data_IF_304179411396
#
_entry.id   IF_304179411396
#
_cell.length_a   1.000
_cell.length_b   1.000
_cell.length_c   1.000
_cell.angle_alpha   90.00
_cell.angle_beta   90.00
_cell.angle_gamma   90.00
#
_symmetry.space_group_name_H-M   'P 1'
#
loop_
_entity.id
_entity.type
_entity.pdbx_description
1 polymer ?
#
# COMPACT_ATOMS: atom_id res chain seq x y z
N UNK A 1 37.06 -43.40 -31.78
CA UNK A 1 38.93 -43.17 -31.53
C UNK A 1 38.70 -42.20 -31.91
N UNK A 2 39.90 -41.50 -30.98
CA UNK A 2 41.09 -40.27 -31.12
C UNK A 2 40.68 -38.65 -31.95
N UNK A 3 40.71 -38.14 -30.74
CA UNK A 3 41.42 -36.95 -30.15
C UNK A 3 42.45 -36.83 -31.23
N UNK A 4 42.44 -35.14 -32.22
CA UNK A 4 43.69 -34.10 -30.80
C UNK A 4 43.28 -32.87 -31.45
N UNK A 5 43.24 -31.57 -30.31
CA UNK A 5 44.28 -30.54 -30.07
C UNK A 5 45.39 -29.88 -30.79
N UNK A 6 45.31 -28.45 -30.93
CA UNK A 6 46.41 -27.59 -30.57
C UNK A 6 46.34 -25.97 -29.87
N UNK A 7 46.00 -25.33 -29.12
CA UNK A 7 46.89 -25.19 -28.18
C UNK A 7 48.33 -24.81 -28.27
N UNK A 8 48.64 -23.44 -28.30
CA UNK A 8 49.85 -22.64 -28.00
C UNK A 8 49.63 -21.10 -27.76
N UNK A 9 49.51 -20.46 -26.12
CA UNK A 9 50.75 -20.14 -25.82
C UNK A 9 51.55 -18.66 -26.36
N UNK A 10 52.23 -17.97 -25.54
CA UNK A 10 52.05 -17.64 -23.91
C UNK A 10 52.93 -15.96 -24.05
N UNK A 11 53.00 -15.36 -22.75
CA UNK A 11 53.84 -14.16 -22.61
C UNK A 11 53.77 -13.50 -21.22
N UNK A 12 54.45 -14.13 -20.20
CA UNK A 12 54.65 -13.95 -19.27
C UNK A 12 56.35 -12.76 -18.75
N UNK A 13 56.14 -12.00 -18.06
CA UNK A 13 57.50 -11.66 -16.93
C UNK A 13 56.67 -10.54 -15.97
N UNK A 14 57.30 -11.07 -14.62
CA UNK A 14 57.66 -11.17 -13.28
C UNK A 14 57.73 -9.60 -13.26
N UNK A 15 58.77 -9.17 -11.54
CA UNK A 15 58.39 -9.65 -10.27
C UNK A 15 59.37 -8.46 -10.03
N UNK A 16 59.14 -8.18 -8.45
CA UNK A 16 60.05 -7.51 -7.09
C UNK A 16 59.84 -6.07 -6.99
N UNK A 17 60.05 -5.21 -5.79
CA UNK A 17 60.09 -6.36 -4.37
C UNK A 17 59.67 -4.72 -3.60
N UNK A 18 59.54 -5.27 -1.82
CA UNK A 18 59.49 -4.29 -0.74
C UNK A 18 60.90 -4.67 -0.19
N UNK A 19 61.08 -3.86 1.08
CA UNK A 19 60.80 -2.62 1.97
C UNK A 19 62.30 -1.84 2.35
N UNK A 20 61.90 -0.82 3.20
CA UNK A 20 62.66 -0.02 4.70
C UNK A 20 63.02 1.49 3.92
N UNK A 21 62.56 2.31 5.23
CA UNK A 21 62.73 2.33 6.21
C UNK A 21 62.51 3.23 7.16
N UNK A 22 62.76 3.80 8.42
CA UNK A 22 62.47 4.67 9.13
C UNK A 22 63.41 5.83 9.41
N UNK A 23 62.32 6.83 10.13
CA UNK A 23 62.86 7.83 10.24
C UNK A 23 61.88 8.85 11.74
N UNK A 24 62.19 9.09 13.09
CA UNK A 24 61.59 10.23 13.85
C UNK A 24 62.52 11.72 13.66
N UNK A 25 61.36 12.13 14.36
CA UNK A 25 62.05 13.31 14.66
C UNK A 25 61.01 14.31 14.77
N UNK A 26 60.46 14.67 15.82
CA UNK A 26 60.24 15.64 16.59
C UNK A 26 60.17 17.25 16.82
N UNK A 27 59.26 17.91 16.98
CA UNK A 27 59.08 19.46 17.89
C UNK A 27 57.77 19.72 17.81
N UNK A 28 56.86 19.87 18.93
CA UNK A 28 56.91 20.69 20.13
C UNK A 28 57.11 22.00 19.80
N UNK A 29 56.41 23.28 20.09
CA UNK A 29 55.47 23.41 21.30
C UNK A 29 54.73 24.63 20.77
N UNK A 30 54.01 25.05 21.30
CA UNK A 30 53.70 25.97 22.44
C UNK A 30 51.87 26.14 22.67
N UNK A 31 51.66 25.72 24.20
CA UNK A 31 50.05 26.53 24.87
C UNK A 31 49.68 27.73 24.33
N UNK A 32 48.57 28.52 24.98
CA UNK A 32 47.42 27.71 25.88
C UNK A 32 46.19 28.67 25.92
N UNK A 33 45.10 27.93 26.26
CA UNK A 33 43.93 28.08 27.30
C UNK A 33 43.37 29.55 26.44
N UNK A 34 41.74 29.21 26.34
CA UNK A 34 40.77 29.75 27.36
C UNK A 34 39.78 28.99 27.57
N UNK A 35 39.58 28.94 28.97
CA UNK A 35 38.61 27.92 29.39
C UNK A 35 36.92 28.21 29.20
N UNK A 36 36.22 26.99 29.64
CA UNK A 36 34.45 27.75 29.98
C UNK A 36 33.51 27.93 28.33
N UNK A 37 33.57 27.03 27.66
CA UNK A 37 31.91 27.21 28.00
C UNK A 37 31.21 25.73 27.38
N UNK A 38 30.34 25.37 28.67
CA UNK A 38 29.83 24.07 28.75
C UNK A 38 28.52 24.43 27.88
N UNK A 39 28.18 23.81 26.95
CA UNK A 39 27.02 23.70 26.01
C UNK A 39 25.91 22.59 26.22
N UNK A 40 25.53 22.34 27.02
CA UNK A 40 24.61 20.91 27.03
C UNK A 40 24.42 20.73 25.25
N UNK A 41 24.79 19.68 24.47
CA UNK A 41 24.01 19.33 23.59
C UNK A 41 22.91 18.69 23.92
N UNK A 42 21.85 19.64 24.14
CA UNK A 42 20.14 19.14 23.57
C UNK A 42 20.05 18.04 22.53
N UNK A 43 19.72 17.08 23.36
CA UNK A 43 19.42 15.91 22.21
C UNK A 43 18.12 16.62 21.28
N UNK A 44 18.33 16.54 20.05
CA UNK A 44 17.19 17.47 19.35
C UNK A 44 16.39 16.39 19.15
N UNK A 45 14.83 16.88 19.60
CA UNK A 45 14.13 16.14 19.88
C UNK A 45 13.40 15.71 18.52
N UNK A 46 14.27 15.16 17.74
CA UNK A 46 13.55 15.04 16.28
C UNK A 46 12.13 13.83 16.22
N UNK A 47 12.46 12.87 16.99
CA UNK A 47 11.61 11.98 17.50
C UNK A 47 10.02 12.30 17.48
N UNK A 48 9.91 13.39 18.31
CA UNK A 48 8.79 14.22 18.43
C UNK A 48 8.10 14.89 17.23
N UNK A 49 8.96 15.43 16.04
CA UNK A 49 8.57 15.64 15.06
C UNK A 49 7.24 14.89 14.19
N UNK A 50 8.27 13.47 13.87
CA UNK A 50 7.61 12.34 12.86
C UNK A 50 6.03 11.88 13.38
N UNK A 51 6.20 11.19 14.70
CA UNK A 51 5.16 10.72 15.51
C UNK A 51 4.07 11.71 15.44
N UNK A 52 4.32 13.29 15.73
CA UNK A 52 3.02 14.16 15.88
C UNK A 52 2.60 14.32 14.78
N UNK A 53 3.22 14.37 13.55
CA UNK A 53 2.96 14.28 12.17
C UNK A 53 1.88 13.02 11.83
N UNK A 54 2.17 11.74 12.40
CA UNK A 54 1.82 10.94 11.49
C UNK A 54 0.51 10.76 12.84
N UNK A 55 0.59 10.70 14.23
CA UNK A 55 -0.86 11.20 14.61
C UNK A 55 -1.79 12.14 14.41
N UNK A 56 -1.32 13.44 13.90
CA UNK A 56 -2.07 14.19 13.33
C UNK A 56 -2.83 13.86 12.20
N UNK A 57 -2.16 13.32 11.07
CA UNK A 57 -2.29 12.49 9.79
C UNK A 57 -3.64 11.63 9.99
N UNK A 58 -3.28 10.88 10.63
CA UNK A 58 -4.60 9.66 11.04
C UNK A 58 -5.35 10.59 12.24
N UNK A 59 -5.33 11.22 12.45
CA UNK A 59 -6.25 11.88 13.84
C UNK A 59 -7.53 12.55 12.42
N UNK A 60 -6.41 13.09 11.52
CA UNK A 60 -7.46 13.96 10.26
C UNK A 60 -8.45 13.24 9.82
N UNK A 61 -7.66 11.77 9.18
CA UNK A 61 -8.89 10.90 8.12
C UNK A 61 -9.20 10.26 8.98
N UNK A 62 -9.34 10.45 10.44
CA UNK A 62 -10.37 9.63 11.46
C UNK A 62 -11.52 10.85 12.06
N UNK A 63 -11.27 11.93 10.53
CA UNK A 63 -12.48 12.88 11.40
C UNK A 63 -12.37 13.45 12.50
N UNK A 64 -10.81 13.80 13.00
CA UNK A 64 -10.81 14.62 14.06
C UNK A 64 -11.05 13.65 15.69
N UNK A 65 -10.96 12.36 15.58
CA UNK A 65 -11.69 11.29 16.40
C UNK A 65 -9.85 11.14 17.20
N UNK A 66 -10.16 10.93 18.07
CA UNK A 66 -8.41 10.67 18.35
C UNK A 66 -7.92 9.45 18.69
N UNK A 67 -6.49 8.72 18.11
CA UNK A 67 -6.13 8.20 18.09
C UNK A 67 -6.40 7.14 19.58
N UNK A 68 -6.50 7.15 20.59
CA UNK A 68 -6.92 6.82 21.62
C UNK A 68 -7.98 6.46 21.53
N UNK A 69 -9.00 7.05 21.14
CA UNK A 69 -10.93 6.31 20.83
C UNK A 69 -10.57 5.36 19.84
N UNK A 70 -10.10 5.77 18.99
CA UNK A 70 -10.21 4.32 17.81
C UNK A 70 -9.60 2.99 18.21
N UNK A 71 -8.12 3.19 18.78
CA UNK A 71 -7.37 2.28 19.60
C UNK A 71 -8.69 1.37 20.36
N UNK A 72 -9.05 1.96 21.34
CA UNK A 72 -9.74 1.64 22.50
C UNK A 72 -10.94 1.06 21.90
N UNK A 73 -11.74 1.48 20.80
CA UNK A 73 -13.13 1.31 20.58
C UNK A 73 -13.18 0.55 19.09
N UNK A 74 -12.40 0.52 18.53
CA UNK A 74 -13.02 0.28 17.06
C UNK A 74 -11.86 -0.55 16.58
N UNK A 75 -10.64 -0.66 16.49
CA UNK A 75 -9.19 -1.02 16.22
C UNK A 75 -9.37 -2.46 16.82
N UNK A 76 -9.33 -3.79 15.65
CA UNK A 76 -9.72 -4.90 16.05
C UNK A 76 -10.83 -5.20 16.93
N UNK A 77 -12.05 -4.43 16.56
CA UNK A 77 -13.16 -4.44 17.31
C UNK A 77 -14.32 -4.53 16.78
N UNK A 78 -14.71 -3.63 15.68
CA UNK A 78 -15.57 -3.22 15.00
C UNK A 78 -15.61 -2.37 13.77
N UNK A 79 -16.23 -2.40 12.81
CA UNK A 79 -16.38 -1.45 11.33
C UNK A 79 -16.83 -0.20 12.27
N UNK A 80 -15.97 0.88 11.20
CA UNK A 80 -16.03 2.47 11.36
C UNK A 80 -16.25 3.03 10.04
N UNK A 81 -17.58 4.05 9.81
CA UNK A 81 -17.76 4.51 9.07
C UNK A 81 -17.26 6.33 9.05
N UNK A 82 -16.72 6.56 8.77
CA UNK A 82 -16.32 8.52 8.84
C UNK A 82 -16.33 9.24 7.32
N UNK A 83 -17.26 10.27 7.72
CA UNK A 83 -18.31 10.75 6.61
C UNK A 83 -17.73 12.06 6.50
N UNK A 84 -17.05 12.11 5.66
CA UNK A 84 -16.36 13.58 5.22
C UNK A 84 -17.04 14.74 5.34
N UNK A 85 -18.63 14.75 4.85
CA UNK A 85 -19.77 15.78 4.91
C UNK A 85 -19.23 16.43 6.19
N UNK A 86 -19.66 15.38 6.91
CA UNK A 86 -19.35 15.88 8.89
C UNK A 86 -17.96 16.99 9.30
N UNK A 87 -17.36 16.60 8.40
CA UNK A 87 -15.99 16.38 8.72
C UNK A 87 -14.99 17.97 8.08
N UNK A 88 -15.79 18.14 6.89
CA UNK A 88 -14.49 18.08 5.98
C UNK A 88 -13.56 17.12 5.20
N UNK A 89 -12.66 18.13 4.88
CA UNK A 89 -11.67 16.89 4.08
C UNK A 89 -10.88 16.28 4.83
N UNK A 90 -10.76 14.63 4.85
CA UNK A 90 -10.51 13.65 5.73
C UNK A 90 -8.62 13.19 4.79
N UNK A 91 -8.99 13.33 3.49
CA UNK A 91 -7.61 13.13 2.75
C UNK A 91 -7.32 14.22 2.22
N UNK A 92 -6.35 14.10 0.75
CA UNK A 92 -6.12 15.25 -0.14
C UNK A 92 -7.16 14.71 -1.24
N UNK A 93 -7.82 15.90 -1.91
CA UNK A 93 -8.64 15.86 -2.97
C UNK A 93 -8.18 15.03 -3.92
N UNK A 94 -8.60 14.08 -4.70
CA UNK A 94 -8.19 13.61 -5.88
C UNK A 94 -6.50 12.15 -5.72
N UNK A 95 -6.65 12.31 -3.93
CA UNK A 95 -5.07 11.51 -3.75
C UNK A 95 -5.54 10.23 -4.82
N UNK A 96 -6.28 9.75 -5.41
CA UNK A 96 -6.07 8.45 -6.68
C UNK A 96 -7.12 8.56 -8.10
N UNK A 97 -6.87 7.95 -8.70
CA UNK A 97 -8.14 8.14 -9.97
C UNK A 97 -8.21 7.29 -10.96
N UNK A 98 -8.63 6.94 -11.34
CA UNK A 98 -8.46 6.15 -12.97
C UNK A 98 -7.27 6.61 -14.25
N UNK A 99 -7.61 8.57 -14.12
CA UNK A 99 -6.59 8.84 -14.81
C UNK A 99 -5.00 8.81 -14.14
N UNK A 100 -4.63 9.04 -13.10
CA UNK A 100 -3.74 9.52 -12.93
C UNK A 100 -3.19 7.18 -12.51
N UNK A 101 -3.83 6.44 -12.33
CA UNK A 101 -3.10 4.76 -12.44
C UNK A 101 -2.64 4.84 -14.22
N UNK A 102 -3.71 5.18 -15.20
CA UNK A 102 -2.86 5.04 -16.59
C UNK A 102 -2.28 5.90 -16.78
N UNK A 103 -2.00 7.02 -16.32
CA UNK A 103 -0.84 7.87 -16.91
C UNK A 103 0.61 6.85 -16.05
N UNK A 104 0.47 6.46 -14.56
CA UNK A 104 1.72 5.67 -14.40
C UNK A 104 1.73 4.49 -15.00
N UNK A 105 1.00 3.67 -15.32
CA UNK A 105 1.26 2.76 -16.59
C UNK A 105 1.95 3.29 -18.04
N UNK A 106 1.75 4.13 -18.29
CA UNK A 106 2.21 4.55 -19.75
C UNK A 106 3.87 4.94 -19.04
N UNK A 107 4.30 5.53 -18.27
CA UNK A 107 5.82 5.87 -17.81
C UNK A 107 6.04 4.68 -17.09
N UNK A 108 5.66 3.92 -17.07
CA UNK A 108 5.91 2.57 -16.77
C UNK A 108 6.39 0.82 -17.47
N UNK A 109 6.53 0.75 -18.24
CA UNK A 109 7.00 -0.03 -19.52
C UNK A 109 7.11 -1.46 -19.16
N UNK A 110 7.11 -1.93 -17.57
CA UNK A 110 7.28 -3.55 -17.56
C UNK A 110 6.10 -3.74 -16.48
N UNK A 111 4.84 -2.76 -16.49
CA UNK A 111 4.03 -3.79 -15.55
C UNK A 111 3.29 -4.99 -16.20
N UNK A 112 3.34 -5.97 -15.03
CA UNK A 112 2.67 -7.25 -14.97
C UNK A 112 1.00 -7.46 -14.78
N UNK A 113 0.27 -8.22 -15.55
CA UNK A 113 -0.15 -8.71 -14.56
C UNK A 113 -0.31 -9.29 -13.04
N UNK A 114 -0.85 -10.43 -12.46
CA UNK A 114 -0.26 -10.66 -11.03
C UNK A 114 0.87 -10.41 -10.43
N UNK A 115 1.46 -9.21 -10.95
CA UNK A 115 2.80 -8.73 -10.16
C UNK A 115 2.60 -6.93 -10.22
N UNK A 116 1.60 -6.36 -10.82
CA UNK A 116 1.79 -4.86 -10.12
C UNK A 116 -0.35 -4.41 -10.47
N UNK A 117 -1.08 -5.46 -10.79
CA UNK A 117 -2.18 -5.31 -10.62
C UNK A 117 -2.80 -6.39 -11.36
N UNK A 118 -4.01 -6.85 -11.19
CA UNK A 118 -5.03 -7.73 -11.10
C UNK A 118 -6.23 -6.99 -11.80
N UNK A 119 -6.79 -8.07 -12.88
CA UNK A 119 -8.10 -6.91 -13.99
C UNK A 119 -8.97 -8.09 -13.46
N UNK A 120 -9.97 -8.08 -12.88
CA UNK A 120 -11.44 -9.45 -12.65
C UNK A 120 -12.44 -8.58 -12.72
N UNK A 121 -13.71 -9.81 -12.60
CA UNK A 121 -15.50 -9.50 -12.81
C UNK A 121 -15.69 -10.45 -11.66
N UNK A 122 -16.70 -10.20 -10.85
CA UNK A 122 -17.64 -11.21 -10.42
C UNK A 122 -19.39 -11.12 -11.06
N UNK A 123 -19.51 -12.20 -11.59
CA UNK A 123 -20.66 -12.11 -12.27
C UNK A 123 -21.05 -13.38 -12.11
N UNK A 124 -22.77 -14.02 -11.74
CA UNK A 124 -23.15 -15.17 -11.95
C UNK A 124 -22.31 -15.87 -10.43
N UNK A 125 -22.01 -15.26 -9.36
CA UNK A 125 -21.79 -16.13 -8.50
C UNK A 125 -20.62 -16.37 -8.45
N UNK A 126 -19.63 -16.53 -9.49
CA UNK A 126 -18.32 -16.83 -10.16
C UNK A 126 -17.13 -15.49 -10.14
N UNK A 127 -16.05 -15.52 -9.51
CA UNK A 127 -15.05 -14.70 -9.71
C UNK A 127 -14.08 -15.07 -11.23
N UNK A 128 -14.18 -14.16 -11.77
CA UNK A 128 -13.56 -14.19 -13.45
C UNK A 128 -12.22 -13.02 -13.13
N UNK A 129 -10.78 -14.08 -13.57
CA UNK A 129 -9.77 -13.05 -13.93
C UNK A 129 -8.95 -12.79 -15.24
N UNK A 130 -8.87 -11.77 -15.73
CA UNK A 130 -8.11 -11.54 -16.95
C UNK A 130 -6.99 -12.44 -16.81
N UNK A 131 -6.58 -13.78 -17.42
CA UNK A 131 -5.40 -13.83 -17.01
C UNK A 131 -4.01 -13.91 -18.20
N UNK A 132 -4.29 -12.56 -19.00
CA UNK A 132 -3.12 -11.88 -19.76
C UNK A 132 -2.43 -13.14 -20.18
N UNK A 133 -2.99 -13.89 -20.84
CA UNK A 133 -2.16 -14.99 -21.60
C UNK A 133 -1.32 -14.68 -22.96
N UNK A 134 -2.48 -13.67 -23.57
CA UNK A 134 -2.09 -13.39 -24.78
C UNK A 134 -1.05 -11.88 -25.11
N UNK A 135 -0.82 -11.47 -23.98
CA UNK A 135 0.09 -10.57 -23.85
C UNK A 135 1.36 -10.56 -22.90
N UNK A 136 1.71 -11.93 -22.91
CA UNK A 136 2.82 -12.91 -21.52
C UNK A 136 3.17 -11.59 -20.46
N UNK A 137 1.80 -11.96 -19.72
CA UNK A 137 1.30 -11.33 -18.96
C UNK A 137 1.57 -9.92 -18.87
N UNK A 138 2.18 -8.99 -19.72
CA UNK A 138 2.31 -7.63 -19.85
C UNK A 138 1.16 -7.17 -19.88
N UNK A 139 1.34 -5.85 -18.97
CA UNK A 139 -0.14 -5.08 -19.07
C UNK A 139 0.45 -3.47 -19.34
N UNK A 140 -0.66 -3.09 -20.66
CA UNK A 140 -0.27 -1.96 -21.01
C UNK A 140 -1.22 -0.91 -20.93
N UNK A 141 -1.36 0.12 -20.78
CA UNK A 141 -2.76 1.38 -20.06
C UNK A 141 -3.46 1.10 -21.01
N UNK A 142 -3.73 1.03 -22.52
CA UNK A 142 -4.58 1.19 -23.51
C UNK A 142 -5.34 -0.08 -22.96
N UNK A 143 -4.48 -1.15 -22.73
CA UNK A 143 -5.41 -2.88 -22.97
C UNK A 143 -6.16 -2.72 -21.27
N UNK A 144 -5.71 -2.36 -20.21
CA UNK A 144 -6.20 -2.15 -18.84
C UNK A 144 -7.71 -0.85 -19.06
N UNK A 145 -7.29 0.05 -19.71
CA UNK A 145 -8.55 0.54 -19.67
C UNK A 145 -9.55 0.34 -20.61
N UNK A 146 -9.43 -0.20 -21.97
CA UNK A 146 -10.25 -0.93 -22.47
C UNK A 146 -11.21 -2.27 -21.98
N UNK A 147 -10.69 -2.93 -20.71
CA UNK A 147 -10.75 -4.05 -19.48
C UNK A 147 -11.64 -3.14 -18.90
N UNK A 148 -11.68 -1.93 -18.33
CA UNK A 148 -12.50 -1.22 -17.80
C UNK A 148 -13.55 -1.01 -18.10
N UNK A 149 -13.32 -0.82 -19.36
CA UNK A 149 -14.56 0.34 -20.22
C UNK A 149 -15.68 -1.07 -20.75
N UNK A 150 -15.25 -2.54 -20.73
CA UNK A 150 -15.70 -3.61 -20.63
C UNK A 150 -16.40 -4.33 -19.56
N UNK A 151 -16.12 -3.79 -18.24
CA UNK A 151 -17.03 -4.10 -16.92
C UNK A 151 -16.01 -5.01 -16.10
N UNK A 152 -14.92 -4.89 -16.56
CA UNK A 152 -13.76 -5.22 -15.94
C UNK A 152 -13.56 -4.68 -14.18
N UNK A 153 -13.40 -4.89 -13.11
CA UNK A 153 -12.30 -4.22 -12.02
C UNK A 153 -10.61 -4.17 -12.28
N UNK A 154 -10.16 -3.30 -11.91
CA UNK A 154 -8.70 -3.13 -12.00
C UNK A 154 -8.09 -3.15 -10.11
N UNK A 155 -7.79 -3.98 -9.83
CA UNK A 155 -7.06 -4.06 -8.45
C UNK A 155 -5.31 -3.65 -9.07
N UNK A 156 -5.13 -2.65 -8.71
CA UNK A 156 -4.00 -2.10 -8.75
C UNK A 156 -3.10 -1.88 -7.51
N UNK A 157 -1.62 -2.66 -7.69
CA UNK A 157 -0.80 -2.94 -6.18
C UNK A 157 -0.01 -2.00 -5.89
N UNK A 158 0.20 -1.49 -5.02
CA UNK A 158 1.42 -0.39 -3.99
C UNK A 158 1.55 0.93 -4.94
N UNK A 159 0.13 1.04 -5.33
CA UNK A 159 0.40 2.23 -5.51
C UNK A 159 0.92 4.46 -5.11
N UNK A 160 0.94 3.43 -3.95
CA UNK A 160 2.28 4.47 -2.94
C UNK A 160 3.49 4.74 -3.67
N UNK A 161 3.81 3.20 -4.52
CA UNK A 161 5.37 3.63 -5.46
C UNK A 161 5.40 5.12 -5.88
N UNK A 162 4.32 5.56 -6.55
CA UNK A 162 3.99 6.49 -7.80
C UNK A 162 3.27 7.72 -7.53
N UNK A 163 2.54 7.67 -6.20
CA UNK A 163 1.99 8.83 -5.87
C UNK A 163 2.27 9.20 -4.43
N UNK A 164 2.64 10.43 -4.07
CA UNK A 164 3.82 11.00 -2.92
C UNK A 164 2.71 11.12 -2.00
N UNK A 165 1.28 11.84 -2.14
CA UNK A 165 -0.03 11.47 -1.28
C UNK A 165 -0.35 10.06 -0.50
N UNK A 166 0.00 9.22 -1.39
CA UNK A 166 -0.18 7.83 -0.85
C UNK A 166 1.14 7.52 -0.31
N UNK A 167 2.28 7.70 -0.53
CA UNK A 167 3.35 7.37 0.00
C UNK A 167 3.32 7.89 1.75
N UNK A 168 3.32 9.44 1.45
CA UNK A 168 3.07 10.10 3.14
C UNK A 168 2.15 9.41 3.88
N UNK A 169 1.00 8.80 3.24
CA UNK A 169 0.13 8.28 4.08
C UNK A 169 0.66 6.64 4.81
N UNK A 170 0.73 6.37 3.68
CA UNK A 170 1.41 4.90 4.80
C UNK A 170 2.50 5.12 5.60
N UNK A 171 3.60 6.23 5.37
CA UNK A 171 4.71 6.10 5.98
C UNK A 171 4.13 6.56 7.58
N UNK A 172 2.68 7.63 7.29
CA UNK A 172 2.03 7.79 8.49
C UNK A 172 1.42 6.54 9.69
N UNK A 173 0.75 5.83 8.93
CA UNK A 173 0.06 4.78 9.48
C UNK A 173 1.78 3.62 9.71
N UNK A 174 2.68 3.29 8.92
CA UNK A 174 3.95 2.62 9.50
C UNK A 174 4.27 3.81 10.85
N UNK A 175 4.61 4.53 10.93
CA UNK A 175 4.90 5.43 12.05
C UNK A 175 4.11 5.12 13.73
N UNK A 176 2.60 5.02 13.15
CA UNK A 176 2.07 4.94 14.25
C UNK A 176 1.60 3.68 14.25
N UNK A 177 1.90 2.49 13.94
CA UNK A 177 1.22 1.21 14.07
C UNK A 177 2.77 0.05 14.12
N UNK A 178 3.66 0.87 13.59
CA UNK A 178 5.03 0.01 14.12
C UNK A 178 5.39 -1.05 13.14
N UNK A 179 4.82 -1.00 12.38
CA UNK A 179 4.71 -2.48 11.35
C UNK A 179 4.75 -1.67 9.68
N UNK A 180 4.42 -2.60 8.98
CA UNK A 180 4.59 -2.11 7.16
C UNK A 180 3.04 -1.78 7.03
N UNK A 181 3.01 -0.95 6.51
CA UNK A 181 1.85 -0.18 5.20
C UNK A 181 1.78 -0.69 4.05
N UNK A 182 0.57 -1.46 3.65
CA UNK A 182 0.44 -1.61 2.32
C UNK A 182 -0.50 -1.18 1.78
N UNK A 183 -1.02 -0.64 0.26
CA UNK A 183 -1.66 0.01 0.20
C UNK A 183 -1.97 -0.79 -1.36
N UNK A 184 -3.59 -0.96 -2.21
CA UNK A 184 -3.84 -1.26 -3.36
C UNK A 184 -5.39 -0.53 -3.61
N UNK A 185 -5.46 0.30 -4.96
CA UNK A 185 -6.17 1.04 -5.63
C UNK A 185 -7.21 -0.03 -6.40
N UNK A 186 -8.49 0.16 -6.28
CA UNK A 186 -9.15 -0.99 -7.05
C UNK A 186 -10.48 0.06 -7.66
N UNK A 187 -10.32 0.02 -9.12
CA UNK A 187 -11.33 0.82 -9.47
C UNK A 187 -12.51 -0.08 -10.51
N UNK A 188 -13.77 -0.09 -10.29
CA UNK A 188 -14.57 -0.83 -10.65
C UNK A 188 -15.39 0.17 -11.32
N UNK A 189 -15.91 0.09 -12.92
CA UNK A 189 -17.40 0.88 -13.19
C UNK A 189 -18.58 0.31 -12.89
N UNK A 190 -19.47 1.23 -13.19
CA UNK A 190 -20.85 1.45 -12.91
C UNK A 190 -21.41 0.05 -13.15
N UNK A 191 -22.38 -0.64 -12.50
CA UNK A 191 -23.19 -1.98 -12.90
C UNK A 191 -22.07 -3.36 -12.92
N UNK A 192 -21.59 -3.27 -11.13
CA UNK A 192 -20.19 -4.12 -11.04
C UNK A 192 -19.59 -4.47 -9.93
N UNK A 193 -19.02 -5.70 -9.99
CA UNK A 193 -18.71 -6.04 -8.78
C UNK A 193 -17.05 -6.82 -8.89
N UNK A 194 -16.42 -6.22 -8.70
CA UNK A 194 -14.73 -7.04 -8.53
C UNK A 194 -14.37 -8.09 -8.35
N UNK A 195 -14.75 -8.46 -6.76
CA UNK A 195 -14.43 -9.25 -5.80
C UNK A 195 -15.82 -10.64 -5.24
N UNK A 196 -15.49 -11.57 -5.30
CA UNK A 196 -16.45 -12.11 -3.88
C UNK A 196 -16.56 -11.79 -2.64
N UNK A 197 -17.63 -12.17 -1.53
CA UNK A 197 -17.46 -12.00 -0.54
C UNK A 197 -16.02 -12.71 0.14
N UNK A 198 -15.24 -12.05 0.99
CA UNK A 198 -13.84 -12.75 1.63
C UNK A 198 -13.43 -11.85 2.43
N UNK A 199 -12.79 -12.41 3.28
CA UNK A 199 -11.61 -11.60 4.30
C UNK A 199 -10.78 -11.90 4.58
N UNK A 200 -10.06 -10.58 4.52
CA UNK A 200 -8.51 -10.44 4.52
C UNK A 200 -7.93 -10.46 5.73
N UNK A 201 -6.70 -10.95 6.28
CA UNK A 201 -5.42 -11.08 6.90
C UNK A 201 -4.85 -10.22 7.74
N UNK A 202 -5.52 -8.52 7.27
CA UNK A 202 -5.04 -7.28 7.47
C UNK A 202 -5.81 -6.25 8.03
N UNK A 203 -5.68 -5.26 8.83
CA UNK A 203 -6.77 -4.46 9.34
C UNK A 203 -7.21 -3.24 8.09
N UNK A 204 -8.07 -3.06 7.74
CA UNK A 204 -8.31 -2.69 6.26
C UNK A 204 -9.27 -1.06 6.54
N UNK A 205 -8.18 -0.07 5.67
CA UNK A 205 -8.76 1.15 5.64
C UNK A 205 -8.92 1.72 4.33
N UNK A 206 -10.05 1.50 3.92
CA UNK A 206 -10.68 2.01 2.29
C UNK A 206 -10.83 3.80 2.65
N UNK A 207 -10.03 4.06 1.81
CA UNK A 207 -10.39 5.70 1.46
C UNK A 207 -11.32 6.03 -0.03
N UNK A 208 -12.12 6.33 0.05
CA UNK A 208 -13.24 6.56 -1.12
C UNK A 208 -12.63 7.77 -1.97
N UNK A 209 -12.17 7.27 -3.30
CA UNK A 209 -10.84 8.87 -3.62
C UNK A 209 -12.12 9.33 -4.84
N UNK A 210 -12.97 8.81 -5.32
CA UNK A 210 -13.81 9.52 -6.42
C UNK A 210 -15.33 8.11 -6.85
N UNK A 211 -16.46 8.62 -7.00
CA UNK A 211 -17.58 8.08 -6.89
C UNK A 211 -18.05 7.35 -5.84
N UNK A 212 -18.49 6.42 -5.91
CA UNK A 212 -19.27 5.39 -5.16
C UNK A 212 -19.00 4.00 -4.68
N UNK A 213 -19.55 3.59 -3.78
CA UNK A 213 -19.58 2.16 -3.96
C UNK A 213 -20.54 1.78 -2.70
N UNK A 214 -21.19 0.19 -3.13
CA UNK A 214 -22.01 0.12 -1.77
C UNK A 214 -21.09 -1.63 -1.60
N UNK A 215 -21.44 -1.36 0.23
CA UNK A 215 -20.22 -2.71 1.34
C UNK A 215 -21.21 -2.46 1.86
N UNK A 216 -21.22 -4.19 1.75
CA UNK A 216 -21.83 -4.93 3.52
C UNK A 216 -20.95 -5.94 3.45
N UNK A 217 -20.56 -5.96 4.94
CA UNK A 217 -19.54 -6.18 5.41
C UNK A 217 -20.23 -6.97 6.38
N UNK A 218 -20.00 -7.75 6.93
CA UNK A 218 -20.27 -9.11 7.75
C UNK A 218 -19.94 -9.45 9.12
N UNK A 219 -20.26 -10.22 9.88
CA UNK A 219 -19.57 -10.94 11.05
C UNK A 219 -18.06 -11.89 10.80
N UNK A 220 -17.41 -11.88 11.30
CA UNK A 220 -16.15 -12.71 11.21
C UNK A 220 -16.73 -14.33 11.11
N UNK A 221 -16.10 -15.16 10.38
CA UNK A 221 -15.93 -16.66 10.46
C UNK A 221 -15.01 -17.08 11.38
N UNK A 222 -13.59 -16.26 11.50
CA UNK A 222 -12.62 -16.31 12.33
C UNK A 222 -12.62 -14.88 12.67
N UNK A 223 -12.53 -14.87 14.51
CA UNK A 223 -12.22 -13.64 14.50
C UNK A 223 -10.66 -13.49 14.60
N UNK A 224 -10.51 -12.08 14.19
CA UNK A 224 -9.59 -11.69 14.03
C UNK A 224 -8.32 -12.33 13.28
N UNK A 225 -9.04 -13.78 12.06
CA UNK A 225 -7.83 -14.23 10.97
C UNK A 225 -6.76 -13.69 10.41
N UNK A 226 -5.89 -14.97 10.82
CA UNK A 226 -4.30 -14.27 10.67
C UNK A 226 -4.10 -14.65 9.03
N UNK A 227 -5.14 -15.65 8.83
CA UNK A 227 -4.90 -16.11 7.04
C UNK A 227 -6.06 -15.52 6.03
N UNK A 228 -5.93 -14.68 4.85
CA UNK A 228 -7.12 -14.54 4.02
C UNK A 228 -8.21 -15.24 4.01
N UNK A 229 -9.36 -15.83 3.54
CA UNK A 229 -10.21 -16.56 2.90
C UNK A 229 -9.96 -16.88 1.35
N UNK A 230 -10.26 -17.92 0.93
CA UNK A 230 -10.72 -18.22 -0.42
C UNK A 230 -12.03 -17.13 -0.73
N UNK A 231 -12.45 -17.04 -1.39
CA UNK A 231 -14.22 -16.69 -2.09
C UNK A 231 -14.89 -17.50 -1.44
N UNK A 232 -15.77 -16.47 -0.76
CA UNK A 232 -16.94 -17.10 -0.19
C UNK A 232 -18.08 -17.38 -1.09
N UNK A 233 -19.25 -18.21 -0.88
CA UNK A 233 -20.47 -18.27 -1.57
C UNK A 233 -21.55 -17.53 -0.52
N UNK A 234 -22.48 -17.09 -0.87
CA UNK A 234 -23.24 -16.36 0.01
C UNK A 234 -24.16 -17.34 1.01
N UNK A 235 -23.96 -18.35 0.80
CA UNK A 235 -24.81 -19.22 1.95
C UNK A 235 -23.74 -19.86 2.85
N UNK A 236 -22.67 -19.21 2.83
CA UNK A 236 -21.52 -19.29 3.64
C UNK A 236 -21.34 -18.05 4.72
N UNK A 237 -21.83 -17.00 4.26
CA UNK A 237 -21.96 -16.09 5.08
C UNK A 237 -23.05 -15.75 5.96
N UNK A 238 -23.07 -15.06 7.13
CA UNK A 238 -24.26 -14.67 7.65
C UNK A 238 -25.16 -13.46 7.47
N UNK A 239 -25.77 -12.52 8.41
CA UNK A 239 -26.52 -11.33 8.37
C UNK A 239 -25.28 -10.52 7.94
N UNK A 240 -25.62 -9.32 7.09
CA UNK A 240 -24.51 -7.84 7.12
C UNK A 240 -24.63 -7.27 8.51
N UNK A 241 -23.43 -7.47 9.12
CA UNK A 241 -22.97 -6.44 10.17
C UNK A 241 -23.64 -4.71 9.73
N UNK A 242 -23.30 -4.81 8.59
CA UNK A 242 -23.37 -3.23 7.99
C UNK A 242 -23.24 -2.94 7.00
N UNK A 243 -24.35 -2.77 6.63
CA UNK A 243 -24.74 -2.05 5.21
C UNK A 243 -24.69 -0.55 4.82
N UNK A 244 -24.00 -0.01 4.17
CA UNK A 244 -23.95 1.28 3.66
C UNK A 244 -23.34 1.46 2.17
N UNK A 245 -23.53 3.07 2.20
CA UNK A 245 -22.34 3.63 0.59
C UNK A 245 -21.67 4.27 0.97
N UNK A 246 -20.36 4.04 0.74
CA UNK A 246 -18.98 4.97 0.64
C UNK A 246 -18.98 6.14 -0.08
N UNK A 247 -19.03 7.04 0.06
CA UNK A 247 -18.98 8.25 -0.91
C UNK A 247 -17.78 9.14 -1.14
N UNK A 248 -17.44 9.71 -2.01
CA UNK A 248 -16.26 10.20 -2.69
C UNK A 248 -15.99 11.15 -1.05
N UNK A 249 -14.65 10.78 -0.60
CA UNK A 249 -13.54 11.62 0.36
C UNK A 249 -13.88 11.10 2.01
N UNK A 250 -14.98 9.91 1.81
CA UNK A 250 -15.09 8.85 3.15
C UNK A 250 -14.42 7.89 3.37
N UNK A 251 -14.21 7.69 4.64
CA UNK A 251 -12.69 6.45 5.03
C UNK A 251 -14.16 5.87 5.95
N UNK A 252 -14.27 4.15 5.55
CA UNK A 252 -14.30 2.97 5.73
C UNK A 252 -13.30 2.12 6.55
N UNK A 253 -13.34 1.57 7.70
CA UNK A 253 -12.51 1.12 8.55
C UNK A 253 -13.23 -0.69 8.93
N UNK A 254 -12.56 -1.51 8.90
CA UNK A 254 -12.56 -2.95 9.07
C UNK A 254 -11.46 -3.23 9.83
N UNK A 255 -11.85 -4.14 11.04
CA UNK A 255 -10.88 -5.30 11.67
C UNK A 255 -10.34 -6.41 10.35
N UNK A 256 -9.31 -6.95 10.40
CA UNK A 256 -9.10 -8.31 9.75
C UNK A 256 -10.23 -9.51 10.07
N UNK A 257 -10.59 -10.44 9.24
CA UNK A 257 -11.18 -11.23 9.48
C UNK A 257 -12.86 -10.98 9.18
N UNK A 258 -13.20 -9.59 8.76
CA UNK A 258 -14.62 -9.36 8.81
C UNK A 258 -14.59 -9.41 6.96
N UNK A 259 -15.48 -10.30 6.92
CA UNK A 259 -16.28 -10.78 5.59
C UNK A 259 -16.94 -9.73 4.87
N UNK A 260 -16.46 -9.07 3.78
CA UNK A 260 -16.77 -8.26 2.87
C UNK A 260 -17.26 -8.77 1.59
N UNK A 261 -17.91 -7.63 0.98
CA UNK A 261 -18.35 -7.23 -0.65
C UNK A 261 -18.54 -6.10 -0.59
N UNK A 262 -18.01 -5.65 -2.04
CA UNK A 262 -18.62 -5.00 -2.45
C UNK A 262 -18.69 -4.46 -3.69
N UNK A 263 -20.18 -3.67 -4.43
CA UNK A 263 -20.17 -3.45 -5.99
C UNK A 263 -21.03 -2.05 -6.35
N UNK A 264 -20.36 -1.73 -7.44
CA UNK A 264 -20.88 -0.37 -7.79
C UNK A 264 -22.56 -0.44 -8.54
N UNK A 265 -23.03 1.15 -8.01
CA UNK A 265 -24.41 1.34 -8.35
C UNK A 265 -24.83 1.98 -9.82
N UNK A 266 -25.80 1.31 -10.39
CA UNK A 266 -25.98 1.00 -11.89
C UNK A 266 -25.62 2.00 -12.56
N UNK A 267 -25.64 3.64 -12.32
CA UNK A 267 -24.58 4.33 -12.95
C UNK A 267 -23.40 5.17 -12.58
N UNK A 268 -23.05 4.18 -11.21
CA UNK A 268 -21.84 5.11 -10.64
C UNK A 268 -21.20 4.45 -10.85
N UNK A 269 -20.10 5.07 -10.93
CA UNK A 269 -18.09 4.33 -11.24
C UNK A 269 -17.74 4.29 -9.51
N UNK A 270 -17.23 3.52 -9.11
CA UNK A 270 -16.27 3.97 -8.00
C UNK A 270 -14.52 3.74 -8.19
N UNK A 271 -13.79 4.12 -8.07
CA UNK A 271 -12.19 4.36 -6.83
C UNK A 271 -12.19 4.04 -5.52
N UNK A 272 -11.68 3.35 -5.21
CA UNK A 272 -11.16 3.32 -3.87
C UNK A 272 -9.51 3.33 -3.63
N UNK A 273 -8.45 3.75 -2.57
CA UNK A 273 -7.52 3.36 -2.02
C UNK A 273 -7.67 2.53 -0.47
N UNK A 274 -7.69 1.19 -0.43
CA UNK A 274 -7.11 0.53 0.31
C UNK A 274 -5.92 0.84 1.19
N UNK A 275 -5.95 1.05 2.24
CA UNK A 275 -4.16 1.53 2.91
C UNK A 275 -4.92 -0.13 3.97
N UNK A 276 -3.34 -0.74 4.36
CA UNK A 276 -4.12 -1.90 4.59
C UNK A 276 -2.42 -2.40 5.59
N UNK A 277 -2.83 -2.38 6.98
CA UNK A 277 -1.56 -2.61 7.99
C UNK A 277 -1.55 -3.89 8.99
N UNK A 278 -0.83 -4.43 9.95
CA UNK A 278 -0.97 -5.52 10.35
C UNK A 278 -1.14 -6.83 10.35
N UNK A 279 -0.51 -7.14 9.33
CA UNK A 279 -0.40 -8.75 8.44
C UNK A 279 0.45 -9.26 9.53
N UNK A 280 -0.27 -10.33 9.55
CA UNK A 280 -0.03 -11.46 10.78
C UNK A 280 1.37 -12.09 10.38
#
# INVERSE_FOLDING_TARGET
MSRSKKAARRGKRNADGTPSGSNKKQKKEVTKAVAANTTATGAVNVDKGSRQWAESTLTKLLGGMSLETFLSEYFEKKPLHVRKADKGALFGSGLFSRKKMLKVMEKQPHMGFGKDLTVCRYVNSERENFDGEDSNGHATSRQVASLLDRGYSCQFYQPQRYVDGLYELNAAFEEVFGGLAGASAYLTPANAQALAPHHDDVEVFVLQTQGRKKWKLYHPLVELAGEHSSDLAEDQIGEPWMELTVEEGDLLYFPRGVVHQACTDKEEFSTHVTVSVYQH
#
